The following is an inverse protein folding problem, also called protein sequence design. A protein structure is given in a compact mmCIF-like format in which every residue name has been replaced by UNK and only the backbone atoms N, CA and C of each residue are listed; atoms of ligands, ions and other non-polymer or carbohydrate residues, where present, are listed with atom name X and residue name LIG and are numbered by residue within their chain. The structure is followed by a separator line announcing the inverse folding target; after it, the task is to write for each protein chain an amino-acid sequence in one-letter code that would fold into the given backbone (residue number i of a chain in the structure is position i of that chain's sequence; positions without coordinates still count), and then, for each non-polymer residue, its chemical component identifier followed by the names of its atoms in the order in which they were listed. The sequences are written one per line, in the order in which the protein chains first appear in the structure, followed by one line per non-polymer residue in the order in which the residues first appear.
data_IF_081567098811
#
_entry.id   IF_081567098811
#
_cell.length_a   1.000
_cell.length_b   1.000
_cell.length_c   1.000
_cell.angle_alpha   90.00
_cell.angle_beta   90.00
_cell.angle_gamma   90.00
#
_symmetry.space_group_name_H-M   'P 1'
#
loop_
_entity.id
_entity.type
_entity.pdbx_description
1 polymer ?
#
# COMPACT_ATOMS: atom_id res chain seq x y z
N UNK A 1 -8.75 -20.14 15.64
CA UNK A 1 -7.76 -19.20 16.19
C UNK A 1 -8.06 -18.14 17.20
N UNK A 2 -7.63 -18.33 18.41
CA UNK A 2 -8.26 -17.53 19.51
C UNK A 2 -7.69 -16.49 19.34
N UNK A 3 -8.32 -15.45 19.55
CA UNK A 3 -7.88 -13.82 19.14
C UNK A 3 -7.80 -13.55 21.33
N UNK A 4 -6.73 -12.76 21.62
CA UNK A 4 -6.28 -13.11 23.06
C UNK A 4 -6.84 -11.55 23.50
N UNK A 5 -6.76 -10.69 22.62
CA UNK A 5 -7.54 -8.96 22.53
C UNK A 5 -8.29 -9.06 23.84
N UNK A 6 -9.77 -9.53 23.70
CA UNK A 6 -10.22 -9.53 25.30
C UNK A 6 -9.39 -10.21 26.36
N UNK A 7 -8.74 -11.06 26.57
CA UNK A 7 -8.11 -11.44 27.63
C UNK A 7 -7.12 -10.14 27.86
N UNK A 8 -6.38 -9.81 27.08
CA UNK A 8 -5.10 -8.30 27.45
C UNK A 8 -5.90 -7.54 27.79
N UNK A 9 -7.05 -6.97 27.35
CA UNK A 9 -7.71 -5.61 27.49
C UNK A 9 -8.20 -5.86 29.49
N UNK A 10 -8.51 -6.98 29.89
CA UNK A 10 -9.07 -7.15 30.81
C UNK A 10 -7.77 -7.52 32.06
N UNK A 11 -6.40 -7.80 31.55
CA UNK A 11 -5.56 -7.95 32.60
C UNK A 11 -5.06 -6.47 32.25
N UNK A 12 -5.18 -5.46 31.71
CA UNK A 12 -4.62 -4.54 31.93
C UNK A 12 -5.80 -3.08 32.52
N UNK A 13 -7.25 -3.72 32.83
CA UNK A 13 -8.16 -3.15 33.18
C UNK A 13 -8.75 -1.79 31.94
N UNK A 14 -8.14 -2.28 31.03
CA UNK A 14 -8.71 -1.01 29.67
C UNK A 14 -9.98 -1.69 29.29
N UNK A 15 -11.12 -0.44 29.07
CA UNK A 15 -12.51 -0.62 28.58
C UNK A 15 -12.27 -0.03 26.90
N UNK A 16 -12.88 -1.18 25.70
CA UNK A 16 -13.34 -1.10 24.60
C UNK A 16 -13.64 0.48 24.21
N UNK A 17 -14.14 1.28 25.16
CA UNK A 17 -14.16 3.06 25.02
C UNK A 17 -12.76 3.77 25.10
N UNK A 18 -11.95 3.03 25.96
CA UNK A 18 -10.58 4.21 26.47
C UNK A 18 -9.56 3.47 25.31
N UNK A 19 -9.77 2.39 24.54
CA UNK A 19 -9.01 1.67 23.52
C UNK A 19 -9.48 2.03 22.09
N UNK A 20 -10.56 2.67 21.96
CA UNK A 20 -10.92 3.28 21.04
C UNK A 20 -10.49 5.05 20.53
N UNK A 21 -10.91 5.45 21.95
CA UNK A 21 -10.66 7.34 22.05
C UNK A 21 -8.92 7.11 21.26
N UNK A 22 -8.05 6.61 22.03
CA UNK A 22 -6.76 6.15 21.93
C UNK A 22 -6.19 6.13 20.82
N UNK A 23 -7.15 5.04 19.81
CA UNK A 23 -6.65 4.74 18.62
C UNK A 23 -7.39 5.66 17.51
N UNK A 24 -8.49 6.66 17.64
CA UNK A 24 -8.66 6.96 16.88
C UNK A 24 -10.13 6.44 16.01
N UNK A 25 -10.65 5.20 16.71
CA UNK A 25 -11.37 4.41 16.25
C UNK A 25 -13.06 4.58 16.90
N UNK A 26 -14.44 3.55 16.41
CA UNK A 26 -15.24 3.69 17.38
C UNK A 26 -15.19 2.38 18.21
N UNK A 27 -15.88 2.58 18.85
CA UNK A 27 -15.94 1.24 20.34
C UNK A 27 -16.37 0.00 19.91
N UNK A 28 -17.40 -0.02 18.49
CA UNK A 28 -18.01 -1.24 17.91
C UNK A 28 -16.74 -1.69 17.35
N UNK A 29 -16.09 -1.18 16.74
CA UNK A 29 -14.60 -1.69 15.94
C UNK A 29 -14.04 -2.25 17.16
N UNK A 30 -13.42 -1.85 18.47
CA UNK A 30 -12.32 -2.56 19.04
C UNK A 30 -13.45 -3.67 19.49
N UNK A 31 -15.00 -3.54 19.90
CA UNK A 31 -15.58 -4.58 20.08
C UNK A 31 -15.44 -5.97 19.01
N UNK A 32 -15.37 -5.51 18.10
CA UNK A 32 -15.28 -6.65 17.25
C UNK A 32 -14.42 -6.98 16.82
N UNK A 33 -12.69 -6.39 16.53
CA UNK A 33 -11.36 -6.83 16.82
C UNK A 33 -11.70 -8.41 17.72
N UNK A 34 -12.13 -7.94 19.26
CA UNK A 34 -12.08 -8.52 20.24
C UNK A 34 -12.95 -10.02 20.44
N UNK A 35 -14.11 -10.28 19.50
CA UNK A 35 -15.01 -11.49 19.34
C UNK A 35 -15.16 -11.92 18.00
N UNK A 36 -14.60 -11.13 16.93
CA UNK A 36 -14.79 -11.49 15.76
C UNK A 36 -13.55 -11.94 14.46
N UNK A 37 -12.29 -10.72 15.51
CA UNK A 37 -11.41 -10.96 14.50
C UNK A 37 -10.48 -9.64 14.52
N UNK A 38 -8.95 -10.07 13.89
CA UNK A 38 -8.42 -8.89 13.93
C UNK A 38 -8.56 -7.99 13.48
N UNK A 39 -8.12 -6.73 13.96
CA UNK A 39 -7.97 -5.65 13.21
C UNK A 39 -7.29 -5.78 11.87
N UNK A 40 -7.39 -4.58 11.00
CA UNK A 40 -6.18 -4.29 9.95
C UNK A 40 -4.62 -4.86 10.26
N UNK A 41 -3.70 -4.72 9.69
CA UNK A 41 -2.38 -4.44 10.25
C UNK A 41 -1.85 -3.47 10.62
N UNK A 42 -2.35 -2.40 9.96
CA UNK A 42 -1.86 -0.98 10.99
C UNK A 42 -2.50 -0.62 11.89
N UNK A 43 -3.76 -1.01 11.96
CA UNK A 43 -4.47 -1.13 13.60
C UNK A 43 -4.47 -1.89 14.35
N UNK A 44 -3.87 -2.83 13.84
CA UNK A 44 -3.12 -3.88 14.59
C UNK A 44 -1.80 -3.70 15.39
N UNK A 45 -0.85 -3.31 14.51
CA UNK A 45 0.31 -2.70 15.41
C UNK A 45 0.31 -1.35 16.44
N UNK A 46 -0.55 -0.26 15.88
CA UNK A 46 -0.61 0.95 16.65
C UNK A 46 -1.97 0.22 17.83
N UNK A 47 -2.24 -0.75 17.96
CA UNK A 47 -3.32 -1.50 18.78
C UNK A 47 -2.22 -2.29 19.87
N UNK A 48 -1.06 -3.01 19.68
CA UNK A 48 0.04 -3.50 20.27
C UNK A 48 0.72 -2.61 20.94
N UNK A 49 1.39 -1.85 19.95
CA UNK A 49 2.03 -0.45 20.50
C UNK A 49 1.53 0.27 21.78
N UNK A 50 0.18 0.61 21.94
CA UNK A 50 -0.77 1.00 22.82
C UNK A 50 -1.06 -0.01 24.04
N UNK A 51 -1.33 -1.08 23.94
CA UNK A 51 -0.98 -2.13 24.77
C UNK A 51 0.35 -2.48 25.21
N UNK A 52 0.89 -2.00 24.56
CA UNK A 52 2.91 -3.01 25.25
C UNK A 52 2.63 -4.19 24.71
N UNK A 53 2.37 -4.96 24.07
CA UNK A 53 2.28 -5.90 23.61
C UNK A 53 3.07 -6.41 22.05
N UNK A 54 3.01 -7.67 21.88
CA UNK A 54 3.24 -7.81 20.38
C UNK A 54 2.15 -8.23 19.50
N UNK A 55 1.98 -8.10 18.36
CA UNK A 55 0.86 -8.13 17.48
C UNK A 55 0.49 -9.91 17.54
N UNK A 56 1.49 -10.64 17.62
CA UNK A 56 1.38 -11.58 17.57
C UNK A 56 0.80 -12.85 18.87
N UNK A 57 1.02 -11.81 20.11
CA UNK A 57 0.08 -11.59 21.33
C UNK A 57 -1.59 -11.62 21.07
N UNK A 58 -1.80 -10.34 20.20
CA UNK A 58 -3.37 -10.23 20.34
C UNK A 58 -3.71 -11.45 19.36
N UNK A 59 -2.93 -11.58 18.33
CA UNK A 59 -3.95 -13.02 17.17
C UNK A 59 -3.78 -14.07 17.66
N UNK A 60 -2.85 -14.28 19.23
CA UNK A 60 -2.96 -15.62 19.51
C UNK A 60 -1.87 -16.60 18.61
N UNK A 61 -1.15 -15.97 17.88
CA UNK A 61 -0.07 -16.17 16.96
C UNK A 61 1.27 -16.31 17.26
N UNK A 62 2.04 -16.87 18.36
CA UNK A 62 2.88 -16.78 18.72
C UNK A 62 4.17 -16.85 17.99
N UNK A 63 4.11 -17.26 16.40
CA UNK A 63 5.09 -17.28 15.45
C UNK A 63 5.01 -16.37 14.01
N UNK A 64 3.88 -15.38 14.73
CA UNK A 64 3.21 -14.09 13.98
C UNK A 64 4.80 -12.95 13.82
N UNK A 65 5.46 -13.49 12.96
CA UNK A 65 6.32 -12.31 12.68
C UNK A 65 5.54 -11.29 11.82
N UNK A 66 5.24 -10.08 12.50
CA UNK A 66 4.56 -9.24 11.48
C UNK A 66 5.37 -8.57 10.61
N UNK A 67 5.41 -8.47 9.63
CA UNK A 67 6.17 -7.79 8.64
C UNK A 67 6.66 -6.55 9.06
N UNK A 68 7.67 -5.83 9.48
CA UNK A 68 8.40 -4.98 9.95
C UNK A 68 7.65 -3.49 9.24
N UNK A 69 6.39 -3.21 9.82
CA UNK A 69 5.82 -1.81 9.66
C UNK A 69 6.58 -0.66 10.46
N UNK A 70 7.26 0.49 10.03
CA UNK A 70 7.82 1.44 10.43
C UNK A 70 6.84 2.56 10.10
N UNK A 71 6.01 3.17 11.01
CA UNK A 71 5.23 4.25 11.16
C UNK A 71 6.09 5.06 10.77
N UNK A 72 5.29 6.21 9.77
CA UNK A 72 5.88 7.19 8.90
C UNK A 72 6.81 8.77 9.75
N UNK A 73 6.13 8.31 11.23
CA UNK A 73 7.14 9.04 12.44
C UNK A 73 8.42 8.22 12.83
N UNK A 74 8.25 7.38 12.28
CA UNK A 74 9.65 6.36 12.91
C UNK A 74 10.59 6.36 11.61
N UNK A 75 10.44 6.69 10.58
CA UNK A 75 11.44 6.66 9.63
C UNK A 75 12.55 7.11 9.41
N UNK A 76 13.37 8.05 10.08
CA UNK A 76 14.31 7.91 10.19
C UNK A 76 15.16 6.94 11.25
N UNK A 77 14.02 6.13 11.82
CA UNK A 77 14.80 4.72 12.65
C UNK A 77 15.01 3.80 12.22
N UNK A 78 14.54 3.11 10.67
CA UNK A 78 14.91 2.34 9.84
C UNK A 78 16.01 2.37 9.55
N UNK A 79 16.94 1.49 10.08
CA UNK A 79 18.31 1.25 10.21
C UNK A 79 18.43 1.39 8.57
N UNK A 80 19.42 1.92 7.95
CA UNK A 80 19.67 1.44 6.38
C UNK A 80 20.73 0.36 6.43
N UNK A 81 20.72 -0.78 5.84
CA UNK A 81 21.04 -1.56 5.90
C UNK A 81 22.02 -1.51 4.37
N UNK A 82 23.27 -1.40 4.05
CA UNK A 82 24.27 -1.50 3.39
C UNK A 82 23.56 -2.78 2.36
N UNK A 83 23.06 -2.43 1.05
CA UNK A 83 22.18 -3.26 -0.26
C UNK A 83 20.65 -3.12 -0.13
N UNK A 84 20.69 -2.82 0.78
CA UNK A 84 19.06 -2.64 0.97
C UNK A 84 18.28 -0.94 1.11
N UNK A 85 17.31 -1.47 0.01
CA UNK A 85 16.25 0.07 -0.16
C UNK A 85 15.06 0.26 0.62
N UNK A 86 15.22 0.93 1.37
CA UNK A 86 13.41 1.51 2.14
C UNK A 86 12.52 1.97 0.79
N UNK A 87 11.21 1.79 1.01
CA UNK A 87 10.15 2.06 0.10
C UNK A 87 9.12 2.23 1.33
N UNK A 88 8.93 3.56 0.19
CA UNK A 88 7.81 4.08 1.39
C UNK A 88 6.07 3.26 0.81
N UNK A 89 5.77 3.23 2.04
CA UNK A 89 3.79 2.91 1.68
C UNK A 89 3.35 3.37 1.79
N UNK A 90 2.57 4.53 -0.01
CA UNK A 90 1.09 5.53 0.17
C UNK A 90 0.29 5.07 0.41
N UNK A 91 -0.89 5.69 0.73
CA UNK A 91 -2.34 5.07 0.46
C UNK A 91 -2.97 6.53 -0.23
N UNK A 92 -3.37 5.47 -1.38
CA UNK A 92 -3.91 6.09 -2.62
C UNK A 92 -5.00 7.00 -2.64
N UNK A 93 -5.46 6.74 -1.12
CA UNK A 93 -6.59 7.86 -0.80
C UNK A 93 -6.02 9.08 -0.19
N UNK A 94 -4.53 8.88 0.66
CA UNK A 94 -4.22 10.14 1.49
C UNK A 94 -3.35 10.64 0.36
N UNK A 95 -3.05 10.35 -1.24
CA UNK A 95 -2.38 11.11 -2.21
C UNK A 95 -3.06 12.56 -2.14
N UNK A 96 -4.32 12.23 -2.16
CA UNK A 96 -5.33 13.32 -2.81
C UNK A 96 -5.68 14.63 -2.67
N UNK A 97 -4.98 15.25 -1.54
CA UNK A 97 -5.74 16.12 -0.43
C UNK A 97 -4.62 17.68 -0.57
N UNK A 98 -4.25 18.08 -1.43
CA UNK A 98 -3.67 19.68 -0.86
C UNK A 98 -2.26 19.71 -2.09
N UNK A 99 -2.21 20.15 -3.31
CA UNK A 99 -1.41 21.25 -4.32
C UNK A 99 0.13 21.17 -3.70
N UNK A 100 0.94 19.91 -3.22
CA UNK A 100 2.13 19.68 -3.13
C UNK A 100 2.79 18.53 -2.44
N UNK A 101 3.23 17.59 -3.76
CA UNK A 101 4.08 16.85 -3.58
C UNK A 101 4.62 16.48 -2.50
N UNK A 102 4.76 16.29 -1.17
CA UNK A 102 5.14 16.51 -0.30
C UNK A 102 4.86 14.32 0.27
N UNK A 103 5.55 13.71 -0.36
CA UNK A 103 5.03 12.21 -0.12
C UNK A 103 5.41 11.48 1.19
N UNK A 104 6.72 12.87 2.05
CA UNK A 104 6.05 12.53 3.59
C UNK A 104 4.73 12.46 4.10
N UNK A 105 3.67 13.30 3.44
CA UNK A 105 2.82 13.68 4.45
C UNK A 105 1.34 12.17 4.16
N UNK A 106 1.79 11.49 3.35
CA UNK A 106 0.55 10.90 3.25
C UNK A 106 0.98 9.05 2.83
N UNK A 107 2.57 8.78 3.82
CA UNK A 107 3.02 7.79 3.80
C UNK A 107 2.54 6.90 5.15
N UNK A 108 1.97 5.73 4.61
CA UNK A 108 1.54 4.82 5.93
C UNK A 108 3.01 3.69 6.55
N UNK A 109 3.52 3.55 6.02
CA UNK A 109 4.53 3.14 6.20
C UNK A 109 5.69 2.95 5.39
N UNK A 110 6.72 1.61 5.53
CA UNK A 110 7.69 1.53 5.10
C UNK A 110 7.96 -0.27 4.66
N UNK A 111 8.62 -0.68 3.76
CA UNK A 111 8.67 -1.46 3.52
C UNK A 111 10.51 -1.41 2.96
N UNK A 112 11.18 -2.85 3.15
CA UNK A 112 12.68 -2.83 2.92
C UNK A 112 12.76 -4.22 2.05
N UNK A 113 13.62 -3.77 0.52
CA UNK A 113 13.57 -4.97 0.06
C UNK A 113 15.58 -4.91 -0.55
N UNK A 114 16.07 -6.08 -0.25
CA UNK A 114 17.50 -6.13 -0.86
C UNK A 114 17.76 -5.77 -2.47
N UNK A 115 18.41 -4.99 -2.31
CA UNK A 115 18.91 -4.24 -3.73
C UNK A 115 18.72 -5.15 -4.88
N UNK A 116 19.40 -6.50 -4.52
CA UNK A 116 19.76 -7.57 -5.62
C UNK A 116 17.97 -7.98 -6.12
N UNK A 117 17.11 -8.24 -5.48
CA UNK A 117 15.37 -8.34 -5.78
C UNK A 117 15.29 -6.88 -6.64
N UNK A 118 15.42 -6.04 -5.85
CA UNK A 118 14.97 -4.57 -6.71
C UNK A 118 15.66 -4.72 -8.52
N UNK A 119 16.66 -4.83 -8.18
CA UNK A 119 17.58 -5.03 -9.65
C UNK A 119 17.23 -6.54 -10.84
N UNK A 120 16.48 -7.20 -9.95
CA UNK A 120 15.91 -8.56 -10.70
C UNK A 120 14.54 -8.38 -11.25
N UNK A 121 13.84 -7.34 -10.94
CA UNK A 121 12.89 -6.96 -11.44
C UNK A 121 12.61 -6.18 -13.32
N UNK A 122 11.70 -6.66 -13.84
CA UNK A 122 12.02 -5.86 -15.12
C UNK A 122 12.04 -4.12 -15.22
N UNK A 123 12.64 -4.13 -15.90
CA UNK A 123 12.66 -2.40 -16.22
C UNK A 123 13.84 -1.92 -15.29
N UNK A 124 14.33 -2.39 -14.31
CA UNK A 124 14.82 -1.92 -13.57
C UNK A 124 16.18 -1.93 -13.61
N UNK A 125 17.68 -0.46 -13.96
CA UNK A 125 18.90 -0.95 -14.28
C UNK A 125 19.25 -0.16 -13.45
N UNK A 126 18.72 0.07 -12.52
CA UNK A 126 19.75 0.67 -11.27
C UNK A 126 18.85 1.08 -10.29
N UNK A 127 19.53 1.22 -9.20
CA UNK A 127 18.95 1.60 -7.76
C UNK A 127 18.96 3.57 -8.03
N UNK A 128 18.20 4.08 -7.48
CA UNK A 128 18.25 6.01 -7.00
C UNK A 128 17.19 5.61 -5.85
N UNK A 129 17.76 7.08 -5.25
CA UNK A 129 17.18 7.79 -4.08
C UNK A 129 15.48 7.83 -4.64
N UNK A 130 14.57 7.55 -3.60
CA UNK A 130 13.11 8.07 -4.09
C UNK A 130 12.29 7.46 -5.72
N UNK A 131 13.24 6.77 -6.13
CA UNK A 131 12.57 5.82 -7.37
C UNK A 131 11.46 5.00 -7.13
N UNK A 132 11.51 4.70 -6.35
CA UNK A 132 10.47 3.36 -5.77
C UNK A 132 9.30 3.80 -4.94
N UNK A 133 7.85 3.23 -5.58
CA UNK A 133 6.81 3.76 -4.06
C UNK A 133 6.03 2.26 -4.01
N UNK A 134 5.27 2.01 -3.07
CA UNK A 134 4.31 1.28 -2.80
C UNK A 134 3.24 1.79 -2.49
N UNK A 135 2.43 1.40 -3.60
CA UNK A 135 0.98 1.93 -3.54
C UNK A 135 -0.02 1.03 -3.01
N UNK A 136 -0.99 1.30 -1.84
CA UNK A 136 -2.28 0.39 -1.72
C UNK A 136 -3.56 0.50 -2.67
N UNK A 137 -4.18 -0.62 -3.09
CA UNK A 137 -4.79 -0.47 -3.98
C UNK A 137 -6.15 -0.92 -3.60
N UNK A 138 -7.03 -0.10 -3.67
CA UNK A 138 -8.68 0.18 -3.21
C UNK A 138 -9.52 -0.42 -3.96
N UNK A 139 -9.41 -0.21 -5.10
CA UNK A 139 -10.58 -0.64 -6.63
C UNK A 139 -10.71 -1.71 -6.84
N UNK A 140 -11.29 -2.57 -7.40
CA UNK A 140 -11.08 -3.94 -8.24
C UNK A 140 -11.14 -4.01 -9.29
N UNK A 141 -10.70 -2.63 -10.15
CA UNK A 141 -11.01 -3.09 -12.09
C UNK A 141 -9.47 -3.32 -12.41
N UNK A 142 -8.54 -3.56 -11.38
CA UNK A 142 -7.78 -5.01 -12.03
C UNK A 142 -7.77 -6.21 -11.58
N UNK A 143 -8.43 -6.30 -10.79
CA UNK A 143 -8.75 -8.03 -10.72
C UNK A 143 -9.25 -8.75 -11.86
N UNK A 144 -8.57 -9.95 -11.49
CA UNK A 144 -7.63 -10.70 -10.77
C UNK A 144 -6.84 -10.85 -10.61
N UNK A 145 -5.88 -9.74 -11.96
CA UNK A 145 -4.10 -9.32 -11.61
C UNK A 145 -3.96 -8.72 -10.40
N UNK A 146 -4.49 -7.65 -9.70
CA UNK A 146 -4.13 -7.12 -8.92
C UNK A 146 -5.77 -7.29 -8.20
N UNK A 147 -5.48 -7.52 -7.30
CA UNK A 147 -6.60 -7.67 -6.10
C UNK A 147 -6.95 -6.23 -4.89
N UNK A 148 -8.29 -6.28 -4.68
CA UNK A 148 -8.52 -5.44 -3.99
C UNK A 148 -7.57 -5.39 -2.51
N UNK A 149 -7.25 -4.16 -1.78
CA UNK A 149 -6.26 -4.46 -0.86
C UNK A 149 -4.90 -4.28 -0.61
N UNK A 150 -4.70 -5.21 -1.91
CA UNK A 150 -3.37 -5.91 -2.83
C UNK A 150 -2.14 -4.20 -2.30
N UNK A 151 -1.17 -4.16 -2.87
CA UNK A 151 -0.37 -3.80 -2.50
C UNK A 151 0.72 -3.84 -4.10
N UNK A 152 1.28 -2.34 -5.01
CA UNK A 152 2.06 -3.00 -5.72
C UNK A 152 3.21 -1.85 -6.00
N UNK A 153 4.45 -2.62 -6.15
CA UNK A 153 5.29 -1.49 -6.77
C UNK A 153 5.70 -0.90 -7.57
N UNK A 154 5.65 0.41 -7.41
CA UNK A 154 5.89 1.56 -8.82
C UNK A 154 7.54 1.85 -9.12
N UNK A 155 7.53 1.96 -10.24
CA UNK A 155 8.58 2.74 -10.15
C UNK A 155 8.66 4.21 -11.17
N UNK A 156 9.08 5.25 -10.07
CA UNK A 156 8.51 6.16 -10.32
C UNK A 156 9.30 7.15 -11.59
N UNK A 157 10.33 6.77 -11.52
CA UNK A 157 11.19 7.43 -12.73
C UNK A 157 11.04 6.59 -14.12
N UNK A 158 9.66 5.91 -14.61
CA UNK A 158 8.79 5.94 -15.70
C UNK A 158 7.69 6.47 -15.99
N UNK A 159 7.92 7.80 -15.84
CA UNK A 159 6.70 8.63 -16.14
C UNK A 159 6.07 8.65 -17.72
N UNK A 160 6.38 7.98 -18.43
CA UNK A 160 6.37 7.20 -19.75
C UNK A 160 5.77 6.27 -20.09
N UNK A 161 4.79 5.91 -21.45
CA UNK A 161 4.70 4.36 -21.25
C UNK A 161 5.40 3.82 -22.88
N UNK A 162 6.44 3.53 -22.26
CA UNK A 162 7.44 3.24 -23.48
C UNK A 162 7.43 1.75 -23.85
N UNK A 163 6.25 1.01 -23.12
CA UNK A 163 6.30 -0.47 -23.83
C UNK A 163 4.55 -0.56 -22.98
N UNK A 164 4.22 -1.91 -23.12
CA UNK A 164 2.75 -2.12 -22.48
C UNK A 164 3.47 -2.57 -21.23
N UNK A 165 2.10 -2.68 -20.28
CA UNK A 165 2.91 -2.47 -18.99
C UNK A 165 1.29 -1.98 -18.11
N UNK A 166 1.49 -2.53 -16.61
CA UNK A 166 0.43 -2.07 -15.70
C UNK A 166 1.47 -0.48 -15.57
N UNK A 167 0.54 0.86 -15.31
CA UNK A 167 0.69 2.06 -15.04
C UNK A 167 -0.26 2.42 -13.58
N UNK A 168 0.79 3.22 -13.24
CA UNK A 168 -0.11 4.49 -12.14
C UNK A 168 -0.42 5.50 -12.68
N UNK A 169 -1.55 6.35 -12.89
CA UNK A 169 -1.71 7.87 -13.50
C UNK A 169 -2.46 8.75 -13.02
N UNK A 170 -2.27 9.44 -12.87
CA UNK A 170 -2.78 10.47 -11.34
C UNK A 170 -3.54 11.49 -12.47
N UNK A 171 -4.88 11.92 -12.15
CA UNK A 171 -5.73 13.34 -12.88
C UNK A 171 -6.32 13.93 -11.70
N UNK A 172 -5.66 14.99 -11.22
CA UNK A 172 -5.84 15.97 -10.20
C UNK A 172 -5.15 15.10 -8.55
N UNK A 173 -6.44 14.40 -8.03
CA UNK A 173 -6.67 14.12 -6.66
C UNK A 173 -6.94 12.70 -7.10
N UNK A 174 -7.49 12.17 -8.44
CA UNK A 174 -7.44 10.48 -8.37
C UNK A 174 -6.35 9.89 -8.99
N UNK A 175 -6.43 8.58 -8.15
CA UNK A 175 -5.27 7.90 -9.00
C UNK A 175 -5.63 6.56 -9.69
N UNK A 176 -5.51 6.28 -10.44
CA UNK A 176 -5.82 4.75 -11.56
C UNK A 176 -4.66 4.29 -11.80
N UNK A 177 -5.04 2.74 -11.98
CA UNK A 177 -4.12 1.92 -11.83
C UNK A 177 -4.83 0.82 -13.13
N UNK A 178 -3.97 1.14 -14.03
CA UNK A 178 -4.34 1.04 -15.64
C UNK A 178 -3.35 0.14 -16.44
N UNK A 179 -3.91 -0.92 -17.19
CA UNK A 179 -2.81 -1.79 -17.88
C UNK A 179 -2.63 -0.96 -19.13
N UNK A 180 -1.76 -0.71 -20.11
CA UNK A 180 -1.40 0.04 -21.01
C UNK A 180 -1.14 -0.93 -21.96
N UNK A 181 -1.94 -0.55 -23.36
CA UNK A 181 -0.89 -0.87 -24.75
C UNK A 181 -0.69 -0.09 -25.32
N UNK A 182 0.31 -0.22 -26.17
CA UNK A 182 0.68 1.43 -26.90
C UNK A 182 0.31 0.70 -28.75
N UNK A 183 -0.71 1.70 -29.35
CA UNK A 183 -0.96 1.03 -30.53
C UNK A 183 0.05 1.40 -31.71
N UNK A 184 -0.48 1.23 -32.95
CA UNK A 184 0.79 1.35 -33.98
C UNK A 184 1.09 3.12 -34.44
N UNK A 185 0.01 3.50 -33.67
CA UNK A 185 -0.80 5.18 -34.04
C UNK A 185 0.10 5.92 -33.17
N UNK A 186 0.70 5.24 -31.91
CA UNK A 186 1.05 5.93 -30.94
C UNK A 186 0.22 6.40 -29.85
N UNK A 187 -1.28 5.81 -30.19
CA UNK A 187 -2.24 6.24 -29.07
C UNK A 187 -2.13 5.13 -27.90
N UNK A 188 -2.57 5.14 -26.42
CA UNK A 188 -2.42 4.29 -25.69
C UNK A 188 -3.87 3.88 -25.82
N UNK A 189 -3.94 2.58 -25.70
CA UNK A 189 -5.22 1.92 -24.64
C UNK A 189 -5.19 1.75 -23.25
N UNK A 190 -5.93 2.53 -22.44
CA UNK A 190 -6.07 1.83 -21.02
C UNK A 190 -6.99 0.79 -21.11
N UNK A 191 -6.33 -0.02 -20.28
CA UNK A 191 -7.02 -1.16 -20.03
C UNK A 191 -7.54 -1.55 -18.78
N UNK A 192 -8.80 -2.23 -17.99
CA UNK A 192 -8.87 -2.35 -17.01
C UNK A 192 -8.79 -4.18 -16.68
N UNK A 193 -8.04 -5.02 -16.32
CA UNK A 193 -7.80 -6.57 -16.13
C UNK A 193 -8.94 -6.72 -15.94
N UNK A 194 -9.96 -6.63 -14.73
CA UNK A 194 -11.75 -6.50 -14.84
C UNK A 194 -12.52 -6.07 -15.62
N UNK A 195 -13.04 -7.18 -16.58
CA UNK A 195 -13.81 -6.93 -17.81
C UNK A 195 -15.22 -6.27 -17.67
N UNK A 196 -15.66 -5.79 -16.36
CA UNK A 196 -16.79 -5.35 -15.92
C UNK A 196 -16.52 -3.45 -16.23
N UNK A 197 -15.31 -3.11 -17.13
CA UNK A 197 -15.01 -1.58 -17.21
C UNK A 197 -14.47 -1.60 -18.38
N UNK A 198 -14.96 -1.33 -19.05
CA UNK A 198 -15.17 -0.92 -20.31
C UNK A 198 -13.09 -0.54 -20.77
N UNK A 199 -12.75 -0.68 -21.83
CA UNK A 199 -11.18 -0.18 -22.34
C UNK A 199 -11.46 1.25 -23.07
N UNK A 200 -10.46 2.30 -22.60
CA UNK A 200 -10.17 3.59 -23.36
C UNK A 200 -9.21 3.94 -24.23
N UNK A 201 -9.39 4.47 -24.99
CA UNK A 201 -8.28 4.52 -26.24
C UNK A 201 -8.17 6.40 -26.14
N UNK A 202 -6.89 6.47 -25.93
CA UNK A 202 -6.63 8.18 -25.53
C UNK A 202 -5.80 8.14 -26.68
N UNK A 203 -5.14 9.25 -27.07
CA UNK A 203 -4.00 9.79 -27.95
C UNK A 203 -3.26 10.37 -27.01
N UNK A 204 -2.07 11.03 -26.95
CA UNK A 204 -1.00 11.52 -25.89
C UNK A 204 -1.58 12.50 -25.43
N UNK A 205 -1.93 12.95 -26.22
CA UNK A 205 -2.51 14.72 -26.41
C UNK A 205 -3.51 15.14 -25.69
N UNK A 206 -4.03 13.70 -25.98
CA UNK A 206 -5.52 14.18 -24.21
C UNK A 206 -5.73 13.16 -23.19
N UNK A 207 -4.55 12.57 -22.82
CA UNK A 207 -4.22 12.76 -21.42
C UNK A 207 -4.35 14.18 -20.94
N UNK A 208 -4.38 15.01 -21.39
CA UNK A 208 -4.89 16.62 -20.57
C UNK A 208 -5.26 16.13 -19.11
N UNK A 209 -4.27 16.94 -18.47
CA UNK A 209 -4.77 16.88 -17.09
C UNK A 209 -4.08 15.16 -16.22
N UNK A 210 -4.42 14.34 -17.05
CA UNK A 210 -3.32 12.81 -16.29
C UNK A 210 -1.77 12.89 -16.75
N UNK A 211 -1.34 12.47 -16.03
CA UNK A 211 0.30 12.42 -15.93
C UNK A 211 0.27 10.81 -15.63
N UNK A 212 1.31 10.04 -15.94
CA UNK A 212 1.98 8.78 -15.55
C UNK A 212 3.05 9.23 -14.78
N UNK A 213 2.48 8.71 -13.41
CA UNK A 213 3.31 8.27 -11.98
C UNK A 213 4.26 7.54 -12.00
N UNK A 214 3.64 6.61 -12.65
CA UNK A 214 5.12 5.53 -12.50
C UNK A 214 5.06 4.19 -13.22
N UNK A 215 5.54 3.19 -13.40
CA UNK A 215 5.50 2.01 -14.03
C UNK A 215 5.59 0.62 -12.91
N UNK A 216 4.21 0.06 -12.71
CA UNK A 216 3.84 -0.95 -11.81
C UNK A 216 5.02 -2.39 -12.20
N UNK A 217 5.96 -2.60 -11.54
CA UNK A 217 7.09 -3.47 -11.49
C UNK A 217 6.77 -4.52 -11.12
N UNK A 218 6.22 -4.84 -10.04
CA UNK A 218 5.47 -5.71 -8.67
C UNK A 218 4.74 -5.98 -8.31
N UNK A 219 3.64 -6.67 -7.48
CA UNK A 219 1.88 -7.16 -7.52
C UNK A 219 2.13 -8.11 -6.22
N UNK A 220 1.93 -7.35 -4.27
CA UNK A 220 1.35 -8.08 -3.52
C UNK A 220 0.46 -8.33 -3.22
N UNK A 221 -0.07 -9.58 -4.14
CA UNK A 221 -1.92 -9.40 -3.87
C UNK A 221 -1.55 -10.73 -2.16
N UNK A 222 -2.56 -9.82 -1.17
CA UNK A 222 -2.95 -10.64 -0.03
C UNK A 222 -4.02 -11.72 -0.07
N UNK A 223 -3.74 -12.61 0.52
CA UNK A 223 -4.80 -13.73 0.32
C UNK A 223 -5.10 -13.94 2.11
N UNK A 224 -6.66 -13.62 1.96
CA UNK A 224 -7.25 -13.88 3.30
C UNK A 224 -7.49 -15.36 3.48
N UNK A 225 -7.04 -15.71 4.45
CA UNK A 225 -6.84 -17.13 4.43
C UNK A 225 -7.96 -17.46 5.90
#
# INVERSE_FOLDING_TARGET
MSNNLQTILRAKGLTHAQVADALGVTRQAVQRWATKGNPRLEKLSKLADFLGVTPGQITGDEDYEAPTYVPATGMNAVPQQDGWTVVLVLDAYGSCGSGSPSVQANSVGAMQFSDDFLRSLPGVHGIRDGQFEIISVSGDSMEPTITRGGLVLVDTHQTEARGDGIYVFVNGDDVFIKRVQINLNRSLTLISDNASYPPTTLSRDELDGAHIHGRVIFVFNGFRA
#
